data_IF_884729842391
#
_entry.id   IF_884729842391
#
_cell.length_a   1.000
_cell.length_b   1.000
_cell.length_c   1.000
_cell.angle_alpha   90.00
_cell.angle_beta   90.00
_cell.angle_gamma   90.00
#
_symmetry.space_group_name_H-M   'P 1'
#
loop_
_entity.id
_entity.type
_entity.pdbx_description
1 polymer ?
#
# COMPACT_ATOMS: atom_id res chain seq x y z
N UNK A 1 22.68 -43.84 51.04
CA UNK A 1 22.93 -43.57 49.49
C UNK A 1 24.58 -43.00 49.91
N UNK A 2 25.32 -44.34 49.79
CA UNK A 2 26.04 -44.42 48.60
C UNK A 2 26.41 -43.33 47.61
N UNK A 3 27.67 -43.49 46.59
CA UNK A 3 29.06 -43.30 46.91
C UNK A 3 30.27 -43.08 45.69
N UNK A 4 31.25 -42.44 45.62
CA UNK A 4 32.69 -42.68 44.72
C UNK A 4 31.82 -42.15 43.27
N UNK A 5 32.52 -41.62 42.44
CA UNK A 5 34.20 -42.01 42.35
C UNK A 5 34.70 -40.66 41.13
N UNK A 6 35.91 -40.25 41.12
CA UNK A 6 37.06 -39.77 40.21
C UNK A 6 36.77 -39.62 38.78
N UNK A 7 38.38 -39.00 38.67
CA UNK A 7 39.32 -38.82 37.55
C UNK A 7 38.32 -37.29 36.24
N UNK A 8 39.18 -36.67 35.99
CA UNK A 8 40.81 -36.51 35.52
C UNK A 8 41.03 -36.85 34.17
N UNK A 9 41.66 -35.53 33.87
CA UNK A 9 42.81 -35.64 32.22
C UNK A 9 41.95 -35.13 31.01
N UNK A 10 42.45 -33.86 30.66
CA UNK A 10 42.33 -33.12 29.59
C UNK A 10 43.55 -32.92 28.88
N UNK A 11 44.33 -33.48 28.16
CA UNK A 11 45.79 -33.68 27.31
C UNK A 11 45.40 -33.50 25.75
N UNK A 12 44.75 -33.68 25.00
CA UNK A 12 45.06 -33.74 24.01
C UNK A 12 44.16 -32.15 23.44
N UNK A 13 44.43 -31.29 23.54
CA UNK A 13 44.34 -29.96 23.06
C UNK A 13 45.72 -29.87 21.57
N UNK A 14 45.50 -30.56 20.81
CA UNK A 14 46.91 -29.76 19.25
C UNK A 14 46.90 -30.48 18.45
N UNK A 15 46.10 -31.94 17.66
CA UNK A 15 46.10 -32.72 16.25
C UNK A 15 44.89 -32.26 15.66
N UNK A 16 43.87 -31.63 16.14
CA UNK A 16 42.78 -31.53 15.15
C UNK A 16 42.59 -29.99 14.70
N UNK A 17 42.89 -29.01 14.06
CA UNK A 17 43.09 -27.98 13.77
C UNK A 17 43.91 -27.74 12.56
N UNK A 18 44.43 -28.73 12.11
CA UNK A 18 45.53 -29.14 10.99
C UNK A 18 44.85 -29.86 9.35
N UNK A 19 43.58 -30.33 9.79
CA UNK A 19 42.73 -31.49 8.53
C UNK A 19 41.47 -30.64 8.55
N UNK A 20 41.19 -29.43 8.61
CA UNK A 20 39.88 -28.39 7.86
C UNK A 20 40.39 -27.51 7.25
N UNK A 21 41.08 -27.18 6.66
CA UNK A 21 42.10 -25.77 5.77
C UNK A 21 42.27 -26.56 4.14
N UNK A 22 42.37 -27.41 3.72
CA UNK A 22 42.86 -27.74 2.61
C UNK A 22 41.87 -28.61 1.74
N UNK A 23 40.57 -28.42 2.10
CA UNK A 23 39.55 -28.57 1.05
C UNK A 23 39.02 -28.02 0.10
N UNK A 24 38.91 -26.82 0.32
CA UNK A 24 38.57 -25.29 -0.04
C UNK A 24 38.91 -24.80 -1.39
N UNK A 25 39.89 -25.19 -2.04
CA UNK A 25 40.99 -24.72 -3.11
C UNK A 25 40.73 -25.30 -4.14
N UNK A 26 40.94 -25.13 -5.36
CA UNK A 26 40.45 -25.54 -6.92
C UNK A 26 39.25 -26.69 -6.96
N UNK A 27 38.55 -25.72 -8.02
CA UNK A 27 38.30 -25.48 -9.47
C UNK A 27 37.00 -24.74 -10.45
N UNK A 28 37.87 -23.78 -10.86
CA UNK A 28 37.33 -22.97 -12.10
C UNK A 28 35.89 -23.10 -12.42
N UNK A 29 35.03 -22.36 -12.55
CA UNK A 29 34.44 -22.08 -14.36
C UNK A 29 33.42 -21.99 -14.89
N UNK A 30 32.39 -21.52 -14.17
CA UNK A 30 31.04 -20.88 -15.44
C UNK A 30 30.45 -20.17 -14.86
N UNK A 31 30.60 -18.79 -15.75
CA UNK A 31 29.21 -17.71 -15.36
C UNK A 31 27.66 -18.02 -15.90
N UNK A 32 26.73 -18.14 -14.63
CA UNK A 32 25.53 -17.87 -14.96
C UNK A 32 24.74 -16.61 -14.60
N UNK A 33 24.01 -15.87 -15.59
CA UNK A 33 23.76 -14.24 -15.44
C UNK A 33 22.97 -14.39 -14.27
N UNK A 34 23.09 -13.12 -13.34
CA UNK A 34 22.30 -12.57 -13.00
C UNK A 34 21.12 -11.61 -13.14
N UNK A 35 20.10 -12.87 -13.47
CA UNK A 35 18.65 -12.26 -14.28
C UNK A 35 17.92 -11.96 -12.88
N UNK A 36 17.89 -12.22 -11.66
CA UNK A 36 17.05 -11.90 -10.79
C UNK A 36 16.75 -10.14 -10.14
N UNK A 37 18.55 -9.75 -10.18
CA UNK A 37 18.56 -8.47 -9.54
C UNK A 37 17.80 -7.36 -10.27
N UNK A 38 17.73 -7.51 -11.68
CA UNK A 38 17.52 -6.24 -12.39
C UNK A 38 16.10 -5.90 -12.10
N UNK A 39 15.33 -7.01 -12.46
CA UNK A 39 13.87 -6.70 -12.09
C UNK A 39 13.52 -6.46 -11.35
N UNK A 40 13.92 -6.29 -10.06
CA UNK A 40 13.26 -5.56 -8.23
C UNK A 40 14.46 -4.00 -8.63
N UNK A 41 14.89 -3.88 -8.78
CA UNK A 41 15.76 -2.53 -9.18
C UNK A 41 14.83 -1.58 -9.75
N UNK A 42 14.47 -2.26 -11.20
CA UNK A 42 13.57 -1.40 -12.16
C UNK A 42 12.36 -0.89 -12.03
N UNK A 43 12.03 -1.92 -10.45
CA UNK A 43 10.27 -1.85 -10.32
C UNK A 43 10.45 -0.39 -9.31
N UNK A 44 11.58 -0.51 -8.41
CA UNK A 44 11.79 0.56 -7.50
C UNK A 44 12.16 1.55 -8.10
N UNK A 45 12.73 2.14 -8.87
CA UNK A 45 13.24 3.22 -9.52
C UNK A 45 12.21 4.24 -10.17
N UNK A 46 11.33 3.14 -10.94
CA UNK A 46 10.24 3.74 -11.89
C UNK A 46 9.22 4.21 -10.41
N UNK A 47 8.93 3.37 -9.65
CA UNK A 47 7.91 3.57 -8.59
C UNK A 47 8.34 5.17 -8.15
N UNK A 48 9.40 5.51 -7.69
CA UNK A 48 9.89 6.11 -7.09
C UNK A 48 10.08 7.45 -7.84
N UNK A 49 10.77 7.53 -9.57
CA UNK A 49 10.20 8.76 -10.28
C UNK A 49 8.77 8.63 -10.43
N UNK A 50 7.81 8.09 -10.35
CA UNK A 50 6.06 8.40 -10.44
C UNK A 50 5.87 8.99 -9.07
N UNK A 51 6.13 8.81 -8.27
CA UNK A 51 6.12 9.31 -6.89
C UNK A 51 6.71 10.86 -6.90
N UNK A 52 7.54 11.15 -7.27
CA UNK A 52 8.34 12.41 -7.66
C UNK A 52 7.68 13.63 -8.29
N UNK A 53 6.96 12.58 -9.13
CA UNK A 53 6.54 13.63 -10.79
C UNK A 53 5.28 14.22 -10.13
N UNK A 54 4.51 12.89 -9.40
CA UNK A 54 2.93 13.23 -8.78
C UNK A 54 3.17 14.52 -7.87
N UNK A 55 4.46 14.13 -6.73
CA UNK A 55 4.44 15.58 -5.85
C UNK A 55 4.86 16.88 -6.58
N UNK A 56 5.35 16.53 -7.22
CA UNK A 56 6.06 18.05 -8.31
C UNK A 56 4.90 19.09 -8.82
N UNK A 57 4.53 17.96 -9.58
CA UNK A 57 3.05 18.45 -9.94
C UNK A 57 2.13 18.66 -9.04
N UNK A 58 1.71 18.35 -8.20
CA UNK A 58 1.17 18.54 -7.02
C UNK A 58 1.47 20.13 -6.43
N UNK A 59 2.41 20.11 -6.31
CA UNK A 59 3.07 21.68 -5.62
C UNK A 59 3.29 22.93 -6.53
N UNK A 60 3.50 22.65 -8.05
CA UNK A 60 3.19 22.92 -9.16
C UNK A 60 1.83 23.75 -9.23
N UNK A 61 0.66 22.82 -9.54
CA UNK A 61 -0.83 23.47 -9.38
C UNK A 61 -0.77 24.15 -8.08
N UNK A 62 -0.60 23.74 -6.84
CA UNK A 62 -1.04 24.44 -5.74
C UNK A 62 -0.19 25.79 -5.68
N UNK A 63 1.14 26.24 -5.66
CA UNK A 63 1.71 27.48 -6.01
C UNK A 63 1.34 28.30 -7.07
N UNK A 64 0.66 27.81 -8.09
CA UNK A 64 0.35 28.32 -9.57
C UNK A 64 -1.04 29.08 -8.87
N UNK A 65 -1.83 28.44 -8.36
CA UNK A 65 -3.58 28.52 -8.01
C UNK A 65 -3.20 29.25 -6.69
N UNK A 66 -2.32 29.08 -5.83
CA UNK A 66 -2.16 30.23 -4.86
C UNK A 66 -1.80 31.91 -5.24
N UNK A 67 -0.70 31.79 -5.96
CA UNK A 67 -0.16 32.90 -6.50
C UNK A 67 -1.50 33.60 -7.68
N UNK A 68 -2.59 32.86 -8.51
CA UNK A 68 -3.45 33.24 -8.78
C UNK A 68 -4.77 33.57 -8.07
N UNK A 69 -5.13 33.18 -6.81
CA UNK A 69 -5.52 33.67 -5.59
C UNK A 69 -5.82 34.29 -4.66
N UNK A 70 -4.23 35.34 -4.80
CA UNK A 70 -3.76 36.16 -3.67
C UNK A 70 -4.18 35.19 -2.60
N UNK A 71 -3.34 33.45 -2.13
CA UNK A 71 -3.33 33.40 -0.95
C UNK A 71 -5.08 33.17 -0.26
N UNK A 72 -5.95 32.94 -1.45
CA UNK A 72 -7.40 32.74 -0.78
C UNK A 72 -7.30 31.52 -0.14
N UNK A 73 -8.07 31.54 1.09
CA UNK A 73 -8.11 30.46 2.29
C UNK A 73 -8.68 29.42 1.83
N UNK A 74 -9.23 28.93 0.99
CA UNK A 74 -10.35 27.94 0.74
C UNK A 74 -9.56 26.87 -0.45
N UNK A 75 -8.95 27.81 -1.42
CA UNK A 75 -7.86 27.37 -2.25
C UNK A 75 -6.56 26.93 -1.26
N UNK A 76 -6.00 26.98 -0.46
CA UNK A 76 -5.22 26.51 0.24
C UNK A 76 -5.57 25.38 1.40
N UNK A 77 -6.91 25.39 1.63
CA UNK A 77 -7.26 24.15 2.53
C UNK A 77 -7.93 23.32 1.61
N UNK A 78 -8.50 22.82 0.12
CA UNK A 78 -8.63 22.21 -0.69
C UNK A 78 -7.64 20.73 -1.08
N UNK A 79 -6.24 21.98 -1.82
CA UNK A 79 -4.96 21.31 -1.61
C UNK A 79 -4.38 20.46 -0.78
N UNK A 80 -4.71 21.61 0.59
CA UNK A 80 -4.25 20.41 1.64
C UNK A 80 -4.71 19.31 1.86
N UNK A 81 -6.38 19.02 1.83
CA UNK A 81 -7.26 17.82 1.79
C UNK A 81 -7.06 17.38 0.89
N UNK A 82 -6.70 17.49 -0.14
CA UNK A 82 -6.58 16.33 -1.15
C UNK A 82 -5.00 15.78 -1.24
N UNK A 83 -4.46 16.46 -0.69
CA UNK A 83 -2.97 16.14 -0.54
C UNK A 83 -3.00 14.83 0.30
N UNK A 84 -3.88 15.22 1.25
CA UNK A 84 -4.40 14.05 2.99
C UNK A 84 -4.62 13.29 2.22
N UNK A 85 -5.92 13.30 1.35
CA UNK A 85 -6.37 11.89 0.48
C UNK A 85 -5.07 11.15 0.06
N UNK A 86 -4.40 11.47 -0.53
CA UNK A 86 -3.49 10.86 -1.49
C UNK A 86 -2.33 10.04 -0.68
N UNK A 87 -2.15 10.92 0.76
CA UNK A 87 -1.14 10.10 1.49
C UNK A 87 -0.82 9.00 1.54
N UNK A 88 -2.00 8.01 1.46
CA UNK A 88 -1.69 6.66 1.27
C UNK A 88 -1.93 5.81 0.31
N UNK A 89 -1.55 6.21 -0.88
CA UNK A 89 -1.20 6.17 -2.26
C UNK A 89 0.00 6.37 -2.36
N UNK A 90 1.03 7.59 -1.73
CA UNK A 90 1.99 8.00 -1.91
C UNK A 90 2.95 7.46 -0.78
N UNK A 91 2.91 7.44 0.47
CA UNK A 91 3.43 6.96 1.76
C UNK A 91 2.99 5.48 2.15
N UNK A 92 2.15 4.71 1.48
CA UNK A 92 1.27 3.66 1.92
C UNK A 92 0.68 3.85 3.40
N UNK A 93 0.54 2.52 3.85
CA UNK A 93 -0.32 2.63 5.24
C UNK A 93 0.11 2.19 6.11
N UNK A 94 0.71 2.91 7.30
CA UNK A 94 1.54 3.04 8.18
C UNK A 94 0.67 3.61 9.50
N UNK A 95 1.08 3.38 10.56
CA UNK A 95 0.45 4.22 11.59
C UNK A 95 0.54 5.83 11.61
N UNK A 96 1.65 6.29 11.31
CA UNK A 96 1.98 7.71 11.03
C UNK A 96 1.05 8.47 9.77
N UNK A 97 0.87 8.00 8.85
CA UNK A 97 -0.09 8.38 7.57
C UNK A 97 -0.78 8.21 7.98
N UNK A 98 -1.75 7.13 9.02
CA UNK A 98 -3.18 7.19 9.44
C UNK A 98 -3.45 8.47 10.24
N UNK A 99 -2.43 8.59 11.28
CA UNK A 99 -2.65 10.39 12.00
C UNK A 99 -2.53 11.04 11.05
N UNK A 100 -1.83 10.93 10.53
CA UNK A 100 -1.92 12.49 9.45
C UNK A 100 -3.05 12.67 8.73
N UNK A 101 -3.53 11.68 7.51
CA UNK A 101 -4.86 11.68 7.42
C UNK A 101 -5.95 12.09 8.09
N UNK A 102 -5.95 11.92 9.31
CA UNK A 102 -6.85 12.01 10.27
C UNK A 102 -6.89 13.11 10.47
N UNK A 103 -5.96 13.51 10.74
CA UNK A 103 -5.50 15.28 11.41
C UNK A 103 -5.90 16.35 10.62
N UNK A 104 -5.56 16.30 9.08
CA UNK A 104 -5.93 16.87 7.96
C UNK A 104 -7.21 17.66 7.61
N UNK A 105 -8.32 16.71 7.96
CA UNK A 105 -9.62 17.18 7.92
C UNK A 105 -9.84 17.82 8.93
N UNK A 106 -9.36 17.69 10.39
CA UNK A 106 -9.71 18.27 11.23
C UNK A 106 -9.52 20.26 11.05
N UNK A 107 -8.01 19.83 10.83
CA UNK A 107 -6.76 21.54 10.85
C UNK A 107 -8.27 21.78 9.50
N UNK A 108 -8.00 21.64 8.62
CA UNK A 108 -8.74 22.28 7.87
C UNK A 108 -10.13 22.44 7.88
N UNK A 109 -11.17 21.72 8.64
CA UNK A 109 -12.37 22.26 9.17
C UNK A 109 -12.36 23.39 10.08
N UNK A 110 -11.34 23.17 10.72
CA UNK A 110 -11.01 24.42 12.41
C UNK A 110 -11.08 25.54 11.41
N UNK A 111 -9.58 25.67 10.23
CA UNK A 111 -9.50 26.61 9.64
C UNK A 111 -10.96 27.54 8.94
N UNK A 112 -11.42 26.55 8.03
CA UNK A 112 -12.63 26.93 7.52
C UNK A 112 -13.67 27.65 8.53
N UNK A 113 -13.84 27.03 9.41
CA UNK A 113 -14.98 27.67 10.66
C UNK A 113 -14.28 28.87 11.09
N UNK A 114 -13.19 28.97 11.50
CA UNK A 114 -12.21 30.38 11.99
C UNK A 114 -12.79 31.52 10.73
N UNK A 115 -12.31 31.05 9.44
CA UNK A 115 -12.35 31.89 8.30
C UNK A 115 -13.95 32.42 8.27
N UNK A 116 -15.08 31.84 8.34
CA UNK A 116 -16.36 31.90 8.33
C UNK A 116 -16.76 32.73 9.14
N UNK A 117 -16.54 32.52 10.73
CA UNK A 117 -16.97 33.18 11.78
C UNK A 117 -16.30 34.84 11.75
N UNK A 118 -15.07 35.14 11.18
CA UNK A 118 -14.41 36.39 10.48
C UNK A 118 -15.31 37.41 9.72
N UNK A 119 -16.18 36.59 8.60
CA UNK A 119 -16.69 36.67 7.31
C UNK A 119 -18.40 36.52 7.15
N UNK A 120 -19.01 37.49 7.74
CA UNK A 120 -20.35 37.60 7.78
C UNK A 120 -21.48 36.77 6.30
N UNK A 121 -20.41 37.23 5.32
CA UNK A 121 -21.09 37.62 3.87
C UNK A 121 -20.73 36.34 3.13
N UNK A 122 -20.53 35.38 3.68
CA UNK A 122 -20.58 33.63 2.56
C UNK A 122 -20.49 32.90 3.15
N UNK A 123 -21.52 32.50 4.11
CA UNK A 123 -22.13 31.47 4.80
C UNK A 123 -22.78 30.18 4.10
N UNK A 124 -23.21 30.38 2.59
CA UNK A 124 -24.01 29.42 2.02
C UNK A 124 -22.28 28.78 1.38
N UNK A 125 -21.88 29.42 0.74
CA UNK A 125 -20.51 28.59 -0.01
C UNK A 125 -19.87 27.73 1.00
N UNK A 126 -19.48 28.49 2.69
CA UNK A 126 -18.65 27.85 3.27
C UNK A 126 -19.31 26.88 4.18
N UNK A 127 -20.34 26.49 4.23
CA UNK A 127 -21.14 25.70 5.25
C UNK A 127 -21.46 24.77 4.30
N UNK A 128 -21.77 24.42 2.91
CA UNK A 128 -21.52 23.78 2.25
C UNK A 128 -20.47 22.87 1.43
N UNK A 129 -19.04 23.44 2.00
CA UNK A 129 -17.46 23.27 2.25
C UNK A 129 -17.43 22.05 3.74
N UNK A 130 -17.65 22.90 4.60
CA UNK A 130 -17.67 22.69 6.28
C UNK A 130 -18.48 21.24 6.54
N UNK A 131 -19.83 21.33 6.35
CA UNK A 131 -20.77 20.20 6.70
C UNK A 131 -20.58 18.78 6.30
N UNK A 132 -20.13 18.80 4.86
CA UNK A 132 -19.79 17.34 4.38
C UNK A 132 -18.38 16.91 4.81
N UNK A 133 -17.31 17.70 4.89
CA UNK A 133 -16.28 17.44 5.22
C UNK A 133 -16.44 16.90 7.24
N UNK A 134 -17.39 17.80 8.28
CA UNK A 134 -17.47 16.95 9.22
C UNK A 134 -18.57 15.49 9.27
N UNK A 135 -19.34 15.73 8.72
CA UNK A 135 -20.19 14.24 7.90
C UNK A 135 -19.45 13.18 8.07
N UNK A 136 -18.05 13.36 7.32
CA UNK A 136 -17.04 12.49 6.88
C UNK A 136 -16.15 11.90 7.83
N UNK A 137 -15.76 12.61 8.91
CA UNK A 137 -14.94 13.02 10.39
C UNK A 137 -15.77 12.11 10.62
N UNK A 138 -17.00 12.08 10.83
CA UNK A 138 -17.76 11.46 11.48
C UNK A 138 -17.83 10.24 11.37
N UNK A 139 -18.13 9.71 9.93
CA UNK A 139 -18.07 8.42 9.23
C UNK A 139 -16.84 7.47 9.50
N UNK A 140 -15.67 8.27 9.61
CA UNK A 140 -14.57 8.11 10.15
C UNK A 140 -14.53 6.87 11.69
N UNK A 141 -15.34 7.44 12.22
CA UNK A 141 -15.72 6.99 13.72
C UNK A 141 -15.57 5.26 13.99
N UNK A 142 -17.05 4.55 12.90
CA UNK A 142 -16.77 3.10 13.03
C UNK A 142 -15.31 2.73 12.41
N UNK A 143 -14.69 3.22 11.35
CA UNK A 143 -13.83 2.84 10.63
C UNK A 143 -12.59 2.08 11.77
N UNK A 144 -12.90 3.14 12.65
CA UNK A 144 -11.59 3.08 14.02
C UNK A 144 -12.06 2.38 14.98
N UNK A 145 -13.36 2.16 15.65
CA UNK A 145 -13.91 1.15 15.84
C UNK A 145 -13.92 -0.56 15.58
N UNK A 146 -14.35 -0.58 14.31
CA UNK A 146 -13.98 -2.18 13.32
C UNK A 146 -12.10 -2.13 13.78
N UNK A 147 -11.39 -1.34 13.31
CA UNK A 147 -10.31 -1.68 13.07
C UNK A 147 -9.89 -2.45 14.70
N UNK A 148 -10.30 -1.57 15.61
CA UNK A 148 -10.01 -2.12 17.16
C UNK A 148 -10.44 -3.72 17.29
N UNK A 149 -11.50 -3.77 16.63
CA UNK A 149 -12.36 -5.01 17.03
C UNK A 149 -11.56 -6.56 16.00
N UNK A 150 -11.05 -5.77 15.02
CA UNK A 150 -10.43 -6.21 14.46
C UNK A 150 -11.16 -7.29 13.29
N UNK A 151 -12.23 -6.89 13.04
CA UNK A 151 -13.74 -7.25 12.05
C UNK A 151 -12.90 -7.09 10.88
N UNK A 152 -12.23 -7.85 10.16
CA UNK A 152 -11.69 -7.58 8.36
C UNK A 152 -13.04 -7.17 7.59
N UNK A 153 -13.83 -7.81 7.55
CA UNK A 153 -14.82 -7.81 6.41
C UNK A 153 -15.74 -6.78 6.82
N UNK A 154 -16.20 -6.45 7.81
CA UNK A 154 -16.88 -4.83 8.28
C UNK A 154 -15.87 -3.56 8.04
N UNK A 155 -14.41 -4.10 7.97
CA UNK A 155 -13.92 -2.84 8.32
C UNK A 155 -13.35 -2.80 6.48
N UNK A 156 -13.33 -3.45 5.71
CA UNK A 156 -12.84 -3.29 4.19
C UNK A 156 -13.73 -2.61 3.94
N UNK A 157 -15.75 -3.36 4.05
CA UNK A 157 -16.72 -2.31 3.50
C UNK A 157 -16.92 -0.89 3.80
N UNK A 158 -16.88 -0.37 5.55
CA UNK A 158 -17.04 0.68 6.20
C UNK A 158 -15.53 1.42 5.03
N UNK A 159 -14.13 1.05 5.30
CA UNK A 159 -13.59 1.70 3.94
C UNK A 159 -13.60 2.11 2.81
N UNK A 160 -14.52 1.06 1.84
CA UNK A 160 -14.75 1.51 0.75
C UNK A 160 -15.98 2.40 1.29
N UNK A 161 -17.07 2.45 1.70
CA UNK A 161 -18.34 3.46 1.99
C UNK A 161 -17.30 4.94 1.74
N UNK A 162 -16.35 4.99 3.21
CA UNK A 162 -15.46 6.22 3.70
C UNK A 162 -15.32 6.59 2.31
N UNK A 163 -14.28 5.93 1.89
CA UNK A 163 -13.30 6.62 0.64
C UNK A 163 -14.76 7.10 -0.55
N UNK A 164 -15.50 6.48 -0.88
CA UNK A 164 -16.64 7.20 -2.02
C UNK A 164 -17.95 8.49 -1.52
N UNK A 165 -17.77 8.60 0.12
CA UNK A 165 -17.93 9.51 0.94
C UNK A 165 -17.45 10.69 0.28
N UNK A 166 -15.65 10.07 1.08
CA UNK A 166 -14.17 10.96 0.41
C UNK A 166 -14.39 11.75 -0.46
N UNK A 167 -14.30 11.17 -1.99
CA UNK A 167 -14.29 11.48 -2.77
C UNK A 167 -15.70 12.70 -3.11
N UNK A 168 -16.60 12.13 -2.83
CA UNK A 168 -18.23 13.20 -3.24
C UNK A 168 -17.81 14.23 -2.41
N UNK A 169 -17.11 14.42 -1.11
CA UNK A 169 -17.26 15.73 -0.21
C UNK A 169 -15.88 16.34 -1.14
N UNK A 170 -15.03 15.57 -1.91
CA UNK A 170 -13.80 16.27 -3.04
C UNK A 170 -14.57 17.45 -4.08
N UNK A 171 -15.51 16.54 -4.50
CA UNK A 171 -16.17 16.96 -5.72
C UNK A 171 -16.63 18.09 -5.23
N UNK A 172 -17.65 18.13 -4.14
CA UNK A 172 -18.48 19.33 -3.79
C UNK A 172 -17.46 20.20 -3.08
N UNK A 173 -16.69 20.57 -2.58
CA UNK A 173 -15.79 21.06 -2.25
C UNK A 173 -15.09 22.19 -3.65
N UNK A 174 -14.40 20.78 -4.08
CA UNK A 174 -14.18 21.52 -6.11
C UNK A 174 -15.33 22.73 -6.70
N UNK A 175 -16.61 22.04 -6.61
CA UNK A 175 -17.74 22.32 -7.63
C UNK A 175 -17.99 23.87 -6.67
N UNK A 176 -17.26 23.59 -5.40
CA UNK A 176 -17.73 25.25 -4.53
C UNK A 176 -16.90 26.21 -4.90
N UNK A 177 -15.29 25.93 -5.11
CA UNK A 177 -14.32 26.68 -5.54
C UNK A 177 -14.44 27.12 -6.82
N UNK A 178 -14.57 26.51 -7.54
CA UNK A 178 -14.76 26.71 -9.36
C UNK A 178 -16.34 27.76 -9.75
N UNK A 179 -17.11 27.28 -8.83
CA UNK A 179 -18.34 28.17 -9.33
C UNK A 179 -19.15 29.03 -8.36
N UNK A 180 -19.21 28.60 -7.12
CA UNK A 180 -19.48 29.38 -5.82
C UNK A 180 -19.07 30.70 -5.36
N UNK A 181 -17.79 30.48 -5.36
CA UNK A 181 -16.22 31.22 -5.11
C UNK A 181 -16.46 32.33 -6.45
N UNK A 182 -16.13 33.56 -6.28
CA UNK A 182 -15.68 34.03 -7.03
C UNK A 182 -14.42 34.10 -7.50
N UNK A 183 -13.81 33.30 -8.13
CA UNK A 183 -12.25 33.10 -8.51
C UNK A 183 -11.64 34.08 -9.99
N UNK A 184 -10.53 34.16 -10.33
CA UNK A 184 -10.04 34.38 -11.50
C UNK A 184 -10.43 33.08 -12.67
N UNK A 185 -10.46 33.26 -13.79
CA UNK A 185 -10.94 32.23 -14.87
C UNK A 185 -9.62 31.43 -14.76
N UNK A 186 -8.36 31.92 -14.82
CA UNK A 186 -6.80 31.10 -14.57
C UNK A 186 -7.20 30.36 -13.50
N UNK A 187 -7.37 30.56 -12.42
CA UNK A 187 -7.25 29.79 -11.07
C UNK A 187 -8.03 28.41 -11.32
N UNK A 188 -9.74 28.74 -12.03
CA UNK A 188 -10.68 27.96 -12.38
C UNK A 188 -9.98 26.70 -13.21
N UNK A 189 -9.20 26.92 -14.11
CA UNK A 189 -8.81 26.02 -15.44
C UNK A 189 -7.96 24.89 -14.48
N UNK A 190 -6.64 25.84 -13.48
CA UNK A 190 -5.39 25.65 -13.24
C UNK A 190 -6.02 24.47 -12.06
N UNK A 191 -7.68 24.89 -11.15
CA UNK A 191 -8.07 23.49 -10.41
C UNK A 191 -8.88 22.70 -11.23
N UNK A 192 -9.26 22.76 -11.86
CA UNK A 192 -10.10 21.89 -13.19
C UNK A 192 -8.90 20.62 -14.11
N UNK A 193 -8.16 21.20 -14.20
CA UNK A 193 -6.84 20.50 -14.70
C UNK A 193 -6.06 19.37 -13.58
N UNK A 194 -5.97 20.17 -12.49
CA UNK A 194 -5.60 19.41 -11.04
C UNK A 194 -6.34 18.49 -10.40
N UNK A 195 -7.89 18.81 -10.93
CA UNK A 195 -8.65 17.11 -10.23
C UNK A 195 -8.81 16.30 -11.32
N UNK A 196 -8.13 16.68 -12.40
CA UNK A 196 -8.09 15.61 -13.47
C UNK A 196 -7.38 14.83 -13.47
N UNK A 197 -6.05 15.19 -12.98
CA UNK A 197 -4.75 14.75 -12.31
C UNK A 197 -5.01 13.79 -11.04
N UNK A 198 -5.99 14.23 -9.98
CA UNK A 198 -5.69 13.98 -9.20
C UNK A 198 -7.18 12.72 -8.85
N UNK A 199 -7.54 12.55 -9.68
CA UNK A 199 -8.82 11.42 -10.37
C UNK A 199 -8.10 10.07 -10.91
N UNK A 200 -7.37 11.08 -11.97
CA UNK A 200 -6.27 9.66 -12.61
C UNK A 200 -5.88 9.10 -11.63
N UNK A 201 -4.93 9.63 -10.38
CA UNK A 201 -4.38 9.11 -9.79
C UNK A 201 -5.00 8.29 -8.80
N UNK A 202 -6.48 8.60 -8.60
CA UNK A 202 -7.06 8.29 -7.20
C UNK A 202 -7.58 6.72 -7.74
N UNK A 203 -7.89 6.54 -9.45
CA UNK A 203 -8.75 5.80 -9.81
C UNK A 203 -7.58 4.83 -10.50
N UNK A 204 -6.57 4.89 -10.60
CA UNK A 204 -5.16 4.07 -11.54
C UNK A 204 -6.02 2.89 -10.57
N UNK A 205 -5.92 2.26 -9.45
CA UNK A 205 -5.65 1.02 -8.86
C UNK A 205 -7.35 0.31 -9.27
N UNK A 206 -8.08 0.98 -9.23
CA UNK A 206 -9.25 0.01 -9.93
C UNK A 206 -9.42 0.01 -11.33
N UNK A 207 -8.79 1.12 -12.03
CA UNK A 207 -9.04 0.88 -13.73
C UNK A 207 -7.73 -0.23 -14.25
N UNK A 208 -6.39 -0.56 -13.28
CA UNK A 208 -5.58 -1.11 -13.05
C UNK A 208 -6.22 -2.86 -13.15
N UNK A 209 -7.39 -3.20 -11.98
CA UNK A 209 -7.61 -4.02 -11.41
C UNK A 209 -9.17 -4.27 -12.95
N UNK A 210 -9.93 -3.49 -13.54
CA UNK A 210 -10.55 -3.68 -14.59
C UNK A 210 -9.87 -3.96 -15.84
N UNK A 211 -8.90 -3.50 -16.07
CA UNK A 211 -7.89 -3.97 -17.23
C UNK A 211 -7.83 -5.29 -16.94
N UNK A 212 -6.66 -5.75 -16.15
CA UNK A 212 -6.72 -7.17 -15.85
C UNK A 212 -7.54 -7.83 -15.47
N UNK A 213 -8.92 -7.77 -15.35
CA UNK A 213 -9.78 -8.78 -15.37
C UNK A 213 -10.39 -8.70 -16.81
N UNK A 214 -10.67 -7.49 -17.72
CA UNK A 214 -10.83 -7.53 -19.32
C UNK A 214 -9.76 -8.50 -19.48
N UNK A 215 -8.36 -8.03 -19.57
CA UNK A 215 -7.34 -9.06 -20.70
C UNK A 215 -7.30 -10.30 -20.10
N UNK A 216 -7.45 -10.74 -18.58
CA UNK A 216 -7.55 -12.36 -18.08
C UNK A 216 -8.64 -13.15 -18.86
N UNK A 217 -9.42 -11.82 -19.02
CA UNK A 217 -10.92 -12.98 -20.08
C UNK A 217 -10.84 -12.75 -21.19
N UNK A 218 -9.92 -11.66 -21.82
CA UNK A 218 -9.56 -12.03 -23.34
C UNK A 218 -8.49 -13.13 -23.59
N UNK A 219 -7.45 -13.28 -22.61
CA UNK A 219 -6.73 -14.49 -22.74
C UNK A 219 -7.11 -15.26 -22.10
N UNK A 220 -8.24 -16.49 -22.78
CA UNK A 220 -8.66 -17.44 -21.79
C UNK A 220 -7.73 -18.36 -21.23
N UNK A 221 -8.20 -18.94 -20.01
CA UNK A 221 -7.58 -19.58 -18.92
C UNK A 221 -6.51 -20.24 -19.67
N UNK A 222 -5.27 -19.69 -19.47
CA UNK A 222 -3.73 -19.96 -19.36
C UNK A 222 -3.45 -20.71 -17.77
N UNK A 223 -4.62 -21.28 -16.92
CA UNK A 223 -4.07 -21.88 -16.19
C UNK A 223 -3.87 -22.94 -16.77
N UNK A 224 -2.41 -23.78 -16.95
CA UNK A 224 -2.55 -25.18 -17.67
C UNK A 224 -2.97 -26.16 -16.13
N UNK A 225 -4.72 -26.49 -16.37
CA UNK A 225 -5.03 -27.65 -15.41
C UNK A 225 -4.21 -28.45 -16.06
N UNK A 226 -3.03 -28.98 -15.54
CA UNK A 226 -2.28 -30.19 -16.10
C UNK A 226 -3.78 -31.02 -14.80
N UNK A 227 -4.35 -31.93 -15.75
CA UNK A 227 -5.71 -32.71 -14.98
C UNK A 227 -4.81 -33.68 -13.73
N UNK A 228 -5.54 -34.00 -12.42
CA UNK A 228 -5.30 -34.74 -11.31
C UNK A 228 -4.39 -36.64 -12.45
N UNK A 229 -5.26 -36.60 -13.09
CA UNK A 229 -4.79 -37.98 -13.96
C UNK A 229 -3.44 -37.87 -14.83
N UNK A 230 -3.24 -36.54 -15.61
CA UNK A 230 -2.13 -36.17 -16.00
C UNK A 230 -0.47 -36.35 -15.03
N UNK A 231 -1.03 -35.70 -13.82
CA UNK A 231 -0.07 -35.51 -12.57
C UNK A 231 0.38 -36.54 -12.19
N UNK A 232 -0.84 -38.10 -11.92
CA UNK A 232 -0.86 -39.01 -11.42
C UNK A 232 0.44 -39.93 -12.44
N UNK A 233 0.27 -39.69 -13.89
CA UNK A 233 1.16 -40.06 -14.91
C UNK A 233 3.01 -40.09 -14.58
N UNK A 234 2.49 -38.66 -14.23
CA UNK A 234 4.07 -38.18 -14.59
C UNK A 234 5.03 -38.42 -13.01
N UNK A 235 3.80 -38.77 -11.68
CA UNK A 235 4.23 -39.33 -10.55
C UNK A 235 5.01 -41.16 -10.88
N UNK A 236 3.57 -41.90 -11.66
CA UNK A 236 4.20 -42.81 -11.76
C UNK A 236 4.85 -43.31 -12.37
N UNK A 237 5.29 -42.61 -13.63
CA UNK A 237 6.55 -42.63 -14.95
C UNK A 237 8.18 -42.60 -14.27
N UNK A 238 8.20 -41.96 -13.36
CA UNK A 238 9.68 -41.70 -12.47
C UNK A 238 10.00 -42.49 -11.99
N UNK A 239 11.24 -43.09 -12.10
CA UNK A 239 12.05 -43.66 -10.92
C UNK A 239 12.76 -42.95 -10.12
N UNK A 240 11.76 -43.43 -8.52
CA UNK A 240 12.15 -42.83 -7.69
C UNK A 240 13.54 -43.00 -7.46
N UNK A 241 14.54 -41.86 -7.69
CA UNK A 241 16.04 -41.74 -7.30
C UNK A 241 16.14 -41.22 -5.47
N UNK A 242 17.02 -41.82 -4.88
CA UNK A 242 17.30 -41.08 -3.43
C UNK A 242 17.17 -39.98 -3.08
N UNK A 243 17.26 -39.03 -3.91
CA UNK A 243 17.27 -37.48 -3.95
C UNK A 243 15.96 -37.04 -3.64
N UNK A 244 15.37 -37.51 -4.14
CA UNK A 244 13.39 -37.26 -4.12
C UNK A 244 12.59 -37.33 -3.13
N UNK A 245 13.37 -38.38 -1.78
CA UNK A 245 12.86 -38.83 -1.06
C UNK A 245 12.92 -37.26 0.23
N UNK A 246 13.82 -36.67 -0.05
CA UNK A 246 14.21 -36.06 1.48
C UNK A 246 13.11 -34.45 0.85
N UNK A 247 13.27 -34.01 -0.57
CA UNK A 247 12.13 -33.00 -0.97
C UNK A 247 10.45 -33.23 -0.85
N UNK A 248 10.15 -34.47 -1.01
CA UNK A 248 9.00 -35.17 -0.38
C UNK A 248 9.00 -35.00 1.35
N UNK A 249 9.93 -35.41 2.12
CA UNK A 249 9.69 -35.13 3.29
C UNK A 249 9.45 -33.89 4.18
N UNK A 250 10.43 -33.06 2.96
CA UNK A 250 10.03 -31.63 3.59
C UNK A 250 8.77 -31.23 3.39
N UNK A 251 8.34 -31.10 1.99
CA UNK A 251 6.93 -30.54 1.76
C UNK A 251 5.78 -31.50 2.46
N UNK A 252 5.81 -33.05 2.93
CA UNK A 252 5.11 -33.66 4.18
C UNK A 252 5.51 -33.28 5.35
N UNK A 253 6.23 -32.53 6.11
CA UNK A 253 6.25 -31.82 6.88
C UNK A 253 6.16 -30.31 7.15
N UNK A 254 6.20 -29.46 5.75
CA UNK A 254 5.57 -27.97 5.98
C UNK A 254 3.95 -28.52 5.63
N UNK A 255 3.12 -29.47 5.30
CA UNK A 255 1.79 -29.89 4.91
C UNK A 255 1.08 -30.33 6.25
N UNK A 256 1.96 -31.39 7.34
CA UNK A 256 1.86 -31.91 8.58
C UNK A 256 1.87 -30.69 9.44
N UNK A 257 2.98 -30.13 9.65
CA UNK A 257 2.82 -28.45 10.38
C UNK A 257 1.09 -27.38 10.23
N UNK A 258 0.95 -27.44 8.58
CA UNK A 258 0.06 -26.53 8.46
C UNK A 258 -1.50 -27.09 9.03
N UNK A 259 -1.29 -28.23 9.36
CA UNK A 259 -2.46 -29.21 9.94
C UNK A 259 -2.75 -28.88 11.17
N UNK A 260 -1.59 -28.96 11.71
CA UNK A 260 -1.63 -28.92 13.14
C UNK A 260 -1.49 -27.78 14.02
N UNK A 261 -1.34 -26.35 12.90
CA UNK A 261 -2.36 -24.73 13.61
C UNK A 261 -3.74 -24.90 13.33
N UNK A 262 -4.23 -26.42 12.50
CA UNK A 262 -5.60 -26.29 12.36
C UNK A 262 -6.55 -26.46 13.66
N UNK A 263 -5.65 -27.64 14.49
CA UNK A 263 -6.44 -28.19 15.95
C UNK A 263 -5.74 -27.49 17.19
N UNK A 264 -5.03 -26.27 17.36
CA UNK A 264 -5.35 -25.62 18.32
C UNK A 264 -5.63 -24.12 18.56
N UNK A 265 -7.04 -24.52 18.03
CA UNK A 265 -8.51 -23.49 18.58
C UNK A 265 -9.12 -24.31 18.26
#
# INVERSE_FOLDING_TARGET
MSATKRRGDDSVLGQDVRLRQEQTAETSTSAEPNSGKSVNTMKIGTLCTCLCIANLLWAGFFIADMILTDFHIHTICFYILTFGILQYRFYGVCWCTVVVHALIPIIVVIVLIVHTCCYFITKFPNMSIIIPIIAQIIAAIPLVVYRWNRSCDYQALMTGVHAHLGLIVVIIYWWTLVFLIRRPFEACIVTIAYMLCFLAILLTPQLYGVAKSLTKSKVGDIKTTMSLKEFREQIQSRPITIQSRSQLRQVQSRASEASHQTYVL
#
